data_IF_562661157045
#
_entry.id   IF_562661157045
#
_cell.length_a   1.000
_cell.length_b   1.000
_cell.length_c   1.000
_cell.angle_alpha   90.00
_cell.angle_beta   90.00
_cell.angle_gamma   90.00
#
_symmetry.space_group_name_H-M   'P 1'
#
loop_
_entity.id
_entity.type
_entity.pdbx_description
1 polymer ?
#
# COMPACT_ATOMS: atom_id res chain seq x y z
N UNK A 1 -24.88 -15.32 -7.64
CA UNK A 1 -23.65 -13.92 -7.58
C UNK A 1 -22.65 -14.43 -5.64
N UNK A 2 -21.86 -13.84 -6.43
CA UNK A 2 -20.85 -13.98 -5.36
C UNK A 2 -20.97 -13.30 -4.42
N UNK A 3 -20.40 -13.37 -3.55
CA UNK A 3 -20.69 -12.22 -2.38
C UNK A 3 -19.27 -11.28 -2.59
N UNK A 4 -19.55 -10.13 -2.90
CA UNK A 4 -18.10 -9.36 -2.26
C UNK A 4 -17.33 -10.04 -1.25
N UNK A 5 -16.20 -10.23 -0.95
CA UNK A 5 -15.27 -10.08 0.32
C UNK A 5 -15.79 -9.53 0.61
N UNK A 6 -15.74 -10.03 2.23
CA UNK A 6 -16.41 -9.16 3.89
C UNK A 6 -15.44 -8.01 3.84
N UNK A 7 -13.95 -8.60 3.54
CA UNK A 7 -13.00 -7.42 4.00
C UNK A 7 -13.01 -5.80 3.17
N UNK A 8 -13.22 -6.41 1.72
CA UNK A 8 -13.42 -5.04 0.94
C UNK A 8 -14.85 -4.39 1.12
N UNK A 9 -15.71 -5.37 1.44
CA UNK A 9 -17.16 -4.92 1.27
C UNK A 9 -17.05 -3.75 2.98
N UNK A 10 -16.57 -4.25 3.86
CA UNK A 10 -16.77 -3.57 5.19
C UNK A 10 -14.67 -2.63 5.52
N UNK A 11 -13.87 -3.16 5.11
CA UNK A 11 -12.94 -2.57 5.63
C UNK A 11 -11.97 -2.90 5.20
N UNK A 12 -11.64 -3.30 4.05
CA UNK A 12 -10.88 -3.51 3.13
C UNK A 12 -9.20 -2.61 3.37
N UNK A 13 -8.92 -2.76 4.37
CA UNK A 13 -6.93 -2.87 4.39
C UNK A 13 -6.17 -3.95 4.29
N UNK A 14 -5.59 -4.07 3.16
CA UNK A 14 -4.73 -5.37 2.99
C UNK A 14 -3.10 -4.59 3.47
N UNK A 15 -1.82 -5.23 4.39
CA UNK A 15 -1.06 -5.03 4.84
C UNK A 15 0.03 -6.19 3.32
N UNK A 16 0.58 -5.58 3.28
CA UNK A 16 1.64 -6.61 1.75
C UNK A 16 3.45 -6.48 2.55
N UNK A 17 3.58 -7.60 2.88
CA UNK A 17 5.45 -7.52 3.28
C UNK A 17 5.88 -7.84 1.36
N UNK A 18 6.67 -7.28 0.85
CA UNK A 18 7.32 -7.99 -0.37
C UNK A 18 8.84 -8.01 0.27
N UNK A 19 9.83 -8.81 -0.32
CA UNK A 19 11.09 -9.25 -0.22
C UNK A 19 11.85 -8.26 -0.93
N UNK A 20 12.40 -7.70 -0.64
CA UNK A 20 13.75 -6.45 -0.69
C UNK A 20 14.61 -7.25 -2.20
N UNK A 21 13.88 -8.29 -2.90
CA UNK A 21 14.57 -9.01 -4.34
C UNK A 21 13.65 -8.93 -4.90
N UNK A 22 12.30 -8.07 -5.07
CA UNK A 22 11.30 -8.26 -5.87
C UNK A 22 11.56 -7.13 -6.80
N UNK A 23 11.63 -7.04 -8.09
CA UNK A 23 11.63 -6.35 -8.98
C UNK A 23 10.33 -5.79 -9.71
N UNK A 24 9.91 -4.85 -9.53
CA UNK A 24 8.64 -4.60 -9.79
C UNK A 24 9.00 -2.86 -11.48
N UNK A 25 8.18 -2.90 -12.66
CA UNK A 25 8.17 -2.00 -13.22
C UNK A 25 7.12 -0.92 -12.84
N UNK A 26 7.24 0.70 -12.93
CA UNK A 26 6.80 1.67 -12.48
C UNK A 26 5.94 1.93 -14.03
N UNK A 27 4.61 1.62 -14.20
CA UNK A 27 4.09 2.71 -15.16
C UNK A 27 2.93 3.58 -14.39
N UNK A 28 3.57 5.07 -15.28
CA UNK A 28 3.20 6.19 -14.34
C UNK A 28 1.95 6.56 -15.14
N UNK A 29 0.89 6.92 -14.06
CA UNK A 29 -0.43 7.78 -14.44
C UNK A 29 0.07 8.88 -15.78
N UNK A 30 -1.17 9.28 -16.08
CA UNK A 30 -1.10 10.31 -17.46
C UNK A 30 -2.10 11.34 -16.38
N UNK A 31 -2.83 11.18 -15.39
CA UNK A 31 -3.50 11.70 -14.72
C UNK A 31 -3.41 10.86 -13.38
N UNK A 32 -2.63 12.25 -12.30
CA UNK A 32 -3.28 11.75 -10.57
C UNK A 32 -4.52 11.89 -10.39
N UNK A 33 -4.69 10.96 -9.53
CA UNK A 33 -6.45 11.25 -8.95
C UNK A 33 -6.73 12.37 -7.89
N UNK A 34 -7.48 12.80 -8.23
CA UNK A 34 -7.82 14.24 -7.17
C UNK A 34 -8.35 13.22 -5.52
N UNK A 35 -8.61 13.62 -4.66
CA UNK A 35 -9.24 13.35 -3.58
C UNK A 35 -10.71 12.74 -3.45
N UNK A 36 -11.38 14.01 -4.56
CA UNK A 36 -12.75 13.29 -4.54
C UNK A 36 -13.14 11.74 -5.23
N UNK A 37 -12.22 11.58 -6.30
CA UNK A 37 -12.14 10.64 -7.08
C UNK A 37 -11.63 9.32 -6.41
N UNK A 38 -10.56 9.26 -5.30
CA UNK A 38 -10.21 8.86 -4.59
C UNK A 38 -10.91 8.44 -3.28
N UNK A 39 -11.54 8.84 -3.00
CA UNK A 39 -12.75 8.60 -1.88
C UNK A 39 -14.05 8.15 -2.37
N UNK A 40 -14.23 7.93 -3.70
CA UNK A 40 -15.58 7.47 -4.05
C UNK A 40 -14.98 5.86 -4.39
N UNK A 41 -13.83 5.58 -4.78
CA UNK A 41 -13.36 4.70 -5.21
C UNK A 41 -12.70 3.99 -3.85
N UNK A 42 -12.34 4.11 -2.64
CA UNK A 42 -12.08 3.45 -2.13
C UNK A 42 -12.93 3.25 -0.52
N UNK A 43 -14.13 4.92 -0.89
CA UNK A 43 -14.88 5.15 0.47
C UNK A 43 -14.27 5.76 1.87
N UNK A 44 -15.01 6.87 2.03
CA UNK A 44 -14.18 7.59 3.37
C UNK A 44 -13.80 7.31 4.23
N UNK A 45 -13.84 5.81 4.79
CA UNK A 45 -13.20 5.77 5.46
C UNK A 45 -11.64 5.02 5.54
N UNK A 46 -12.01 4.45 4.47
CA UNK A 46 -10.83 3.72 4.36
C UNK A 46 -9.75 4.88 3.30
N UNK A 47 -10.24 5.97 2.86
CA UNK A 47 -9.56 7.16 2.68
C UNK A 47 -8.66 7.99 3.86
N UNK A 48 -9.49 8.40 4.56
CA UNK A 48 -8.93 8.18 6.01
C UNK A 48 -7.78 8.00 6.65
N UNK A 49 -8.10 6.68 5.94
CA UNK A 49 -6.51 5.96 6.50
C UNK A 49 -5.44 6.15 5.39
N UNK A 50 -5.74 6.13 4.30
CA UNK A 50 -5.03 6.50 3.20
C UNK A 50 -4.17 7.59 3.77
N UNK A 51 -5.01 8.95 3.96
CA UNK A 51 -4.46 10.33 4.23
C UNK A 51 -3.58 9.98 5.61
N UNK A 52 -4.05 9.24 6.50
CA UNK A 52 -3.47 9.42 7.76
C UNK A 52 -1.96 8.29 7.67
N UNK A 53 -1.69 7.71 6.92
CA UNK A 53 -0.83 6.72 6.20
C UNK A 53 0.42 7.91 5.56
N UNK A 54 -0.05 8.43 4.96
CA UNK A 54 0.57 9.52 3.97
C UNK A 54 1.46 10.36 4.87
N UNK A 55 0.22 10.88 5.79
CA UNK A 55 0.84 12.09 6.78
C UNK A 55 2.08 11.51 7.98
N UNK A 56 1.69 10.17 8.23
CA UNK A 56 2.74 9.28 9.24
C UNK A 56 4.32 8.79 8.33
N UNK A 57 4.52 8.87 7.21
CA UNK A 57 4.85 8.55 6.69
C UNK A 57 6.00 9.86 6.14
N UNK A 58 5.27 10.67 5.47
CA UNK A 58 6.25 12.00 5.45
C UNK A 58 6.06 12.92 6.40
N UNK A 59 5.70 12.39 7.66
CA UNK A 59 6.61 13.62 8.63
C UNK A 59 7.53 12.57 9.38
N UNK A 60 7.98 11.16 9.14
CA UNK A 60 8.90 10.39 9.88
C UNK A 60 10.10 10.45 8.65
N UNK A 61 9.80 10.60 7.42
CA UNK A 61 11.30 10.27 5.94
C UNK A 61 10.67 11.11 4.88
N UNK A 62 11.71 11.84 4.77
CA UNK A 62 12.29 12.59 3.23
C UNK A 62 12.24 11.78 2.31
N UNK A 63 11.15 11.65 1.55
CA UNK A 63 10.89 10.48 0.45
C UNK A 63 10.31 11.45 -0.93
N UNK A 64 10.38 10.85 -2.05
CA UNK A 64 9.93 11.29 -3.00
C UNK A 64 8.91 10.19 -3.65
N UNK A 65 7.13 10.93 -3.97
CA UNK A 65 6.36 10.10 -4.09
C UNK A 65 6.05 10.04 -4.91
N UNK A 66 5.95 8.67 -5.96
CA UNK A 66 4.95 8.60 -7.37
C UNK A 66 3.71 8.28 -7.66
N UNK A 67 2.96 8.41 -8.21
CA UNK A 67 1.52 7.84 -8.84
C UNK A 67 1.72 7.24 -10.15
N UNK A 68 1.09 5.71 -9.70
CA UNK A 68 1.75 4.77 -10.78
C UNK A 68 0.24 4.27 -11.00
N UNK A 69 -0.38 3.64 -12.11
CA UNK A 69 -0.85 1.92 -12.01
C UNK A 69 -0.56 0.98 -11.39
N UNK A 70 -1.60 0.55 -10.65
CA UNK A 70 -1.22 -0.31 -9.61
C UNK A 70 -1.25 -1.95 -10.63
N UNK A 71 -1.08 -2.14 -11.79
CA UNK A 71 -0.90 -3.24 -12.03
C UNK A 71 -2.48 -4.09 -12.27
N UNK A 72 -2.10 -5.36 -12.31
CA UNK A 72 -3.41 -6.28 -12.57
C UNK A 72 -4.70 -5.89 -11.29
N UNK A 73 -4.14 -6.15 -10.67
CA UNK A 73 -4.94 -6.53 -8.67
C UNK A 73 -5.37 -4.75 -8.38
N UNK A 74 -4.08 -3.80 -8.58
CA UNK A 74 -4.99 -2.38 -8.29
C UNK A 74 -5.03 -1.40 -9.13
N UNK A 75 -5.95 -0.43 -9.26
CA UNK A 75 -6.24 0.50 -9.97
C UNK A 75 -4.81 1.75 -9.88
N UNK A 76 -4.80 1.93 -8.61
CA UNK A 76 -3.35 2.85 -8.55
C UNK A 76 -2.48 2.52 -7.25
N UNK A 77 -1.49 3.21 -7.45
CA UNK A 77 0.04 2.60 -6.64
C UNK A 77 0.35 4.15 -6.74
N UNK A 78 0.91 4.19 -5.47
CA UNK A 78 1.35 6.11 -4.74
C UNK A 78 2.39 5.20 -3.88
N UNK A 79 4.13 5.23 -4.66
CA UNK A 79 5.33 4.85 -3.89
C UNK A 79 5.96 5.87 -3.45
N UNK A 80 6.27 5.38 -2.39
CA UNK A 80 7.19 6.28 -1.52
C UNK A 80 8.89 5.78 -1.91
N UNK A 81 9.65 6.31 -2.61
CA UNK A 81 11.18 5.80 -2.85
C UNK A 81 11.84 6.67 -2.01
N UNK A 82 13.60 6.33 -1.72
CA UNK A 82 14.49 7.14 -1.87
C UNK A 82 15.80 6.13 -2.15
N UNK A 83 16.71 7.61 -2.70
CA UNK A 83 17.67 7.08 -3.47
C UNK A 83 17.80 6.13 -4.48
N UNK A 84 16.65 6.13 -5.18
CA UNK A 84 15.92 5.12 -6.37
C UNK A 84 15.44 4.14 -6.04
N UNK A 85 15.32 3.47 -4.70
CA UNK A 85 15.26 2.11 -3.82
C UNK A 85 13.92 2.74 -3.66
N UNK A 86 12.25 1.57 -3.99
CA UNK A 86 11.03 1.69 -3.23
C UNK A 86 11.11 1.14 -1.54
N UNK A 87 10.86 1.72 -1.06
CA UNK A 87 10.66 1.49 0.19
C UNK A 87 9.21 1.00 0.68
N UNK A 88 8.08 1.90 0.59
CA UNK A 88 7.18 1.26 0.85
C UNK A 88 5.83 1.75 -0.19
N UNK A 89 4.64 1.22 -0.31
CA UNK A 89 3.69 1.76 -1.44
C UNK A 89 2.41 1.56 -1.41
N UNK A 90 1.25 2.47 -1.16
CA UNK A 90 -0.01 2.33 -1.12
C UNK A 90 -0.52 2.07 -2.52
N UNK A 91 -1.72 0.86 -2.55
CA UNK A 91 -2.11 0.65 -3.50
C UNK A 91 -4.01 0.97 -3.11
N UNK A 92 -4.58 1.11 -4.39
CA UNK A 92 -6.22 1.83 -4.13
C UNK A 92 -6.26 0.55 -5.50
N UNK A 93 -7.82 0.31 -4.86
CA UNK A 93 -9.07 -0.64 -5.90
C UNK A 93 -10.29 -0.34 -5.16
N UNK A 94 -11.16 -0.41 -5.94
CA UNK A 94 -12.55 -0.20 -5.61
C UNK A 94 -12.85 -0.78 -3.90
N UNK A 95 -13.18 -0.36 -3.10
CA UNK A 95 -13.87 -0.49 -2.20
C UNK A 95 -12.98 -1.04 -1.00
N UNK A 96 -11.15 -0.82 -1.56
CA UNK A 96 -10.06 -1.40 -0.42
C UNK A 96 -8.79 -0.71 -0.72
N UNK A 97 -7.89 -0.39 -0.02
CA UNK A 97 -6.44 -0.25 0.11
C UNK A 97 -5.39 -1.12 0.49
N UNK A 98 -4.30 -0.88 -0.22
CA UNK A 98 -4.09 -1.66 0.14
C UNK A 98 -2.30 -1.49 0.49
N UNK A 99 -1.08 -1.85 1.93
CA UNK A 99 -0.11 -1.09 2.46
C UNK A 99 1.17 -1.93 2.05
N UNK A 100 2.11 -1.52 1.54
CA UNK A 100 3.27 -3.04 0.99
C UNK A 100 4.32 -2.00 1.46
N UNK A 101 5.19 -2.80 2.60
CA UNK A 101 6.43 -2.67 2.35
C UNK A 101 7.48 -3.75 1.96
N UNK A 102 8.46 -2.95 1.55
CA UNK A 102 9.40 -3.26 1.38
C UNK A 102 10.73 -3.77 2.39
N UNK A 103 10.84 -4.90 2.49
CA UNK A 103 11.76 -5.46 3.54
C UNK A 103 12.77 -5.57 2.88
N UNK A 104 14.35 -4.78 3.50
CA UNK A 104 15.81 -5.55 3.31
C UNK A 104 16.14 -6.54 3.88
N UNK A 105 17.00 -7.40 3.89
CA UNK A 105 17.42 -8.63 4.23
C UNK A 105 17.46 -8.75 5.87
N UNK A 106 17.93 -7.46 6.40
CA UNK A 106 17.82 -7.43 7.87
C UNK A 106 16.61 -7.54 8.80
N UNK A 107 15.89 -6.63 8.17
CA UNK A 107 14.70 -5.97 8.36
C UNK A 107 13.70 -7.66 8.15
N UNK A 108 14.12 -8.22 7.10
CA UNK A 108 13.03 -9.56 7.04
C UNK A 108 13.53 -10.72 7.79
N UNK A 109 14.66 -10.95 8.54
CA UNK A 109 15.25 -11.38 9.62
C UNK A 109 14.24 -11.36 10.66
N UNK A 110 14.25 -10.09 11.06
CA UNK A 110 14.08 -9.66 12.54
C UNK A 110 12.24 -10.23 12.62
N UNK A 111 11.24 -9.62 11.48
CA UNK A 111 10.05 -9.91 11.19
C UNK A 111 10.19 -11.52 11.32
N UNK A 112 11.23 -12.56 10.44
CA UNK A 112 10.63 -13.87 10.54
C UNK A 112 10.42 -14.01 12.14
N UNK A 113 11.74 -13.25 12.99
CA UNK A 113 12.07 -13.58 14.49
C UNK A 113 11.30 -13.90 15.03
N UNK A 114 10.08 -12.38 14.79
CA UNK A 114 9.42 -11.87 15.78
C UNK A 114 8.13 -12.03 15.21
N UNK A 115 7.78 -12.91 13.90
CA UNK A 115 6.55 -13.18 13.35
C UNK A 115 5.30 -12.95 14.32
N UNK A 116 5.53 -13.91 16.02
CA UNK A 116 4.03 -14.28 16.40
C UNK A 116 3.99 -13.11 17.32
N UNK A 117 4.58 -11.60 17.00
CA UNK A 117 4.21 -10.86 17.37
C UNK A 117 3.34 -9.94 16.89
N UNK A 118 3.14 -10.04 15.52
CA UNK A 118 2.28 -9.56 14.66
C UNK A 118 0.63 -9.76 14.60
N UNK A 119 0.08 -9.08 14.24
CA UNK A 119 -1.12 -9.99 13.82
C UNK A 119 -1.66 -10.67 12.91
N UNK A 120 -2.36 -11.49 12.71
CA UNK A 120 -2.39 -12.36 11.41
C UNK A 120 -2.66 -11.85 10.01
N UNK A 121 -3.35 -10.72 10.25
CA UNK A 121 -2.80 -9.94 9.01
C UNK A 121 -1.50 -9.58 8.35
N UNK A 122 -0.83 -9.23 9.70
CA UNK A 122 0.61 -8.81 8.94
C UNK A 122 1.26 -9.87 8.61
N UNK A 123 1.07 -11.19 9.35
CA UNK A 123 1.79 -12.73 9.03
C UNK A 123 2.21 -13.00 7.61
N UNK A 124 0.87 -12.70 6.92
CA UNK A 124 0.18 -13.25 6.05
C UNK A 124 1.75 -13.33 4.56
#
# INVERSE_FOLDING_TARGET
MNKPDKRCQYNCVILILIDYKFIWEDIMLDMIPGAKEMKTLVGESRYDIWIKLNALIEEKYDMECLWNKGGKAWKYEYKYRRGGKTLCALYARENCVGFMIILGKDERLRFEADRDSYSREVQR
#
